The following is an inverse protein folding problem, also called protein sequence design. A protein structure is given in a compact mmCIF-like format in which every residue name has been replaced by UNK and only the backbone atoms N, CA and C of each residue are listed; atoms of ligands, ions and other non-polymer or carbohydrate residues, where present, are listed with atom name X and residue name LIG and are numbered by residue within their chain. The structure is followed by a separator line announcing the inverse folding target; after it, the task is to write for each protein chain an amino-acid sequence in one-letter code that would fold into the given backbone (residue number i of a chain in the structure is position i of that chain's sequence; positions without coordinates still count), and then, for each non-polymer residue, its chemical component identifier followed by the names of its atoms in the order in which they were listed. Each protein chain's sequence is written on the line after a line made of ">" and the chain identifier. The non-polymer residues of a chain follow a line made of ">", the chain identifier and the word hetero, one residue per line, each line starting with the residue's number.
data_IF_360654716556
#
_entry.id   IF_360654716556
#
_cell.length_a   1.000
_cell.length_b   1.000
_cell.length_c   1.000
_cell.angle_alpha   90.00
_cell.angle_beta   90.00
_cell.angle_gamma   90.00
#
_symmetry.space_group_name_H-M   'P 1'
#
loop_
_entity.id
_entity.type
_entity.pdbx_description
1 polymer ?
#
# COMPACT_ATOMS: atom_id res chain seq x y z
N UNK A 1 -0.36 30.66 44.71
CA UNK A 1 0.58 30.03 46.04
C UNK A 1 0.73 28.47 46.03
N UNK A 2 2.15 28.95 46.54
CA UNK A 2 2.74 28.36 47.23
C UNK A 2 2.94 27.00 47.67
N UNK A 3 3.55 25.87 47.43
CA UNK A 3 4.68 25.54 47.90
C UNK A 3 4.60 24.15 47.96
N UNK A 4 5.74 23.18 47.19
CA UNK A 4 7.28 22.50 48.01
C UNK A 4 6.92 21.89 48.81
N UNK A 5 7.59 20.65 48.44
CA UNK A 5 9.07 19.74 49.16
C UNK A 5 8.61 18.87 48.80
N UNK A 6 9.84 17.89 48.15
CA UNK A 6 11.12 17.83 48.63
C UNK A 6 11.55 16.56 49.46
N UNK A 7 12.57 16.01 48.94
CA UNK A 7 13.90 15.03 49.66
C UNK A 7 13.84 13.96 50.53
N UNK A 8 14.31 12.91 50.14
CA UNK A 8 15.65 12.44 51.04
C UNK A 8 15.87 11.15 50.34
N UNK A 9 16.15 10.54 49.32
CA UNK A 9 17.80 9.86 49.84
C UNK A 9 17.90 8.98 50.82
N UNK A 10 18.13 7.42 50.47
CA UNK A 10 20.11 6.89 51.13
C UNK A 10 19.47 5.71 50.25
N UNK A 11 20.94 5.06 49.49
CA UNK A 11 21.94 4.17 50.02
C UNK A 11 22.20 3.18 50.58
N UNK A 12 22.20 2.10 50.55
CA UNK A 12 23.21 1.46 50.97
C UNK A 12 24.05 0.06 50.27
N UNK A 13 24.90 0.23 49.83
CA UNK A 13 25.96 -0.77 49.65
C UNK A 13 25.98 -2.11 50.66
N UNK A 14 26.79 -3.04 50.59
CA UNK A 14 27.74 -4.14 50.68
C UNK A 14 27.39 -5.33 50.04
N UNK A 15 28.97 -5.45 49.90
CA UNK A 15 30.15 -5.99 48.95
C UNK A 15 30.15 -7.51 50.26
N UNK A 16 29.92 -8.81 49.80
CA UNK A 16 31.03 -9.61 49.82
C UNK A 16 31.48 -10.84 49.09
N UNK A 17 32.90 -10.86 48.97
CA UNK A 17 33.79 -12.07 48.36
C UNK A 17 33.92 -13.03 48.81
N UNK A 18 34.34 -13.82 48.81
CA UNK A 18 35.01 -14.90 48.77
C UNK A 18 34.79 -16.50 48.23
N UNK A 19 35.77 -17.34 46.87
CA UNK A 19 36.82 -17.46 47.38
C UNK A 19 37.32 -18.81 47.54
N UNK A 20 38.18 -19.52 46.67
CA UNK A 20 38.83 -20.86 47.26
C UNK A 20 38.07 -21.72 47.38
N UNK A 21 37.86 -23.01 46.49
CA UNK A 21 39.43 -24.26 45.90
C UNK A 21 39.56 -25.48 45.51
N UNK A 22 40.19 -25.92 45.12
CA UNK A 22 41.30 -27.19 45.02
C UNK A 22 40.68 -28.19 44.56
N UNK A 23 41.42 -28.44 43.38
CA UNK A 23 41.86 -29.64 42.77
C UNK A 23 42.21 -30.56 42.48
N UNK A 24 42.06 -31.62 42.15
CA UNK A 24 43.70 -32.96 41.72
C UNK A 24 42.76 -33.95 41.20
N UNK A 25 43.18 -34.52 39.86
CA UNK A 25 43.82 -35.69 39.58
C UNK A 25 43.14 -37.00 38.95
N UNK A 26 42.62 -37.57 38.70
CA UNK A 26 43.68 -38.03 37.07
C UNK A 26 43.24 -39.44 36.90
N UNK A 27 43.40 -39.46 35.97
CA UNK A 27 43.94 -41.17 35.03
C UNK A 27 42.91 -41.89 34.54
N UNK A 28 42.56 -41.45 32.73
CA UNK A 28 43.32 -42.82 31.99
C UNK A 28 42.36 -43.61 31.29
N UNK A 29 42.19 -43.80 30.19
CA UNK A 29 42.36 -44.74 29.07
C UNK A 29 41.15 -45.19 28.61
N UNK A 30 40.28 -45.35 27.64
CA UNK A 30 40.67 -45.97 26.62
C UNK A 30 39.91 -45.79 25.52
N UNK A 31 40.27 -45.68 24.18
CA UNK A 31 39.85 -45.70 22.55
C UNK A 31 38.35 -46.43 22.45
N UNK A 32 37.35 -45.31 21.65
CA UNK A 32 36.83 -45.75 20.58
C UNK A 32 35.79 -45.21 19.76
N UNK A 33 36.88 -45.04 18.51
CA UNK A 33 36.51 -44.05 17.55
C UNK A 33 34.92 -44.38 16.99
N UNK A 34 33.97 -42.97 16.86
CA UNK A 34 32.84 -43.01 16.35
C UNK A 34 32.41 -41.71 15.67
N UNK A 35 32.59 -41.28 14.44
CA UNK A 35 33.00 -40.17 13.79
C UNK A 35 31.34 -39.61 13.97
N UNK A 36 31.78 -38.60 15.01
CA UNK A 36 30.92 -37.30 14.80
C UNK A 36 30.82 -36.93 13.63
N UNK A 37 29.45 -36.34 13.00
CA UNK A 37 29.28 -35.72 12.20
C UNK A 37 29.42 -33.72 12.88
N UNK A 38 30.11 -33.05 12.44
CA UNK A 38 30.02 -31.72 13.24
C UNK A 38 28.86 -31.32 12.26
N UNK A 39 28.09 -31.25 13.32
CA UNK A 39 27.14 -30.14 13.09
C UNK A 39 27.80 -29.09 13.59
N UNK A 40 27.94 -27.80 12.14
CA UNK A 40 28.36 -26.65 12.73
C UNK A 40 27.29 -25.91 13.55
N UNK A 41 27.89 -25.78 14.92
CA UNK A 41 27.16 -24.77 15.65
C UNK A 41 27.18 -23.32 14.78
N UNK A 42 26.23 -22.75 14.29
CA UNK A 42 26.29 -21.34 14.06
C UNK A 42 26.19 -20.63 15.34
N UNK A 43 26.90 -20.00 15.53
CA UNK A 43 27.56 -19.18 16.82
C UNK A 43 26.22 -18.11 16.38
N UNK A 44 25.21 -18.29 16.99
CA UNK A 44 23.93 -16.98 17.29
C UNK A 44 25.13 -15.38 17.46
N UNK A 45 25.00 -14.56 16.75
CA UNK A 45 25.32 -13.47 17.41
C UNK A 45 24.59 -13.08 18.75
N UNK A 46 25.16 -12.36 19.47
CA UNK A 46 25.02 -11.79 20.79
C UNK A 46 23.84 -9.88 20.38
N UNK A 47 22.91 -10.50 19.67
CA UNK A 47 22.12 -9.24 19.73
C UNK A 47 21.15 -8.66 20.86
N UNK A 48 21.21 -9.30 21.89
CA UNK A 48 21.29 -8.74 23.33
C UNK A 48 20.95 -7.31 22.81
N UNK A 49 19.70 -6.42 23.37
CA UNK A 49 20.00 -5.03 23.21
C UNK A 49 19.72 -4.26 22.51
N UNK A 50 19.43 -4.61 21.12
CA UNK A 50 19.31 -4.42 19.47
C UNK A 50 17.93 -4.17 19.72
N UNK A 51 18.03 -2.97 18.73
CA UNK A 51 16.40 -2.95 18.90
C UNK A 51 16.07 -2.18 17.32
N UNK A 52 15.43 -2.83 16.39
CA UNK A 52 15.06 -1.87 15.15
C UNK A 52 13.71 -1.09 15.52
N UNK A 53 13.71 -0.07 14.75
CA UNK A 53 12.29 0.85 14.72
C UNK A 53 11.76 0.70 13.17
N UNK A 54 10.65 -0.08 13.18
CA UNK A 54 9.89 0.06 11.57
C UNK A 54 8.29 1.31 11.51
N UNK A 55 8.58 2.03 10.57
CA UNK A 55 7.43 2.79 10.48
C UNK A 55 6.61 2.61 8.97
N UNK A 56 5.45 2.86 9.64
CA UNK A 56 4.41 2.15 8.13
C UNK A 56 2.91 2.66 8.91
N UNK A 57 1.97 3.02 7.77
CA UNK A 57 1.39 3.94 7.82
C UNK A 57 -0.25 3.51 8.05
N UNK A 58 -0.63 2.48 7.85
CA UNK A 58 -1.80 1.62 8.11
C UNK A 58 -1.79 1.24 9.41
N UNK A 59 -2.51 1.34 10.25
CA UNK A 59 -3.17 0.72 11.38
C UNK A 59 -3.83 -0.28 11.32
N UNK A 60 -4.54 -1.03 10.85
CA UNK A 60 -5.39 -2.11 10.31
C UNK A 60 -4.11 -3.17 10.15
N UNK A 61 -2.88 -2.79 9.37
CA UNK A 61 -1.85 -3.89 9.15
C UNK A 61 -1.21 -4.27 10.06
N UNK A 62 -1.33 -3.24 11.21
CA UNK A 62 0.22 -3.29 12.50
C UNK A 62 0.05 -4.77 13.06
N UNK A 63 -1.56 -5.44 13.50
CA UNK A 63 -0.95 -6.43 13.88
C UNK A 63 -0.78 -7.65 13.64
N UNK A 64 -0.72 -7.81 12.06
CA UNK A 64 -0.16 -8.60 11.42
C UNK A 64 0.81 -8.52 11.14
N UNK A 65 1.50 -7.40 10.65
CA UNK A 65 2.99 -7.49 10.52
C UNK A 65 3.85 -7.43 11.67
N UNK A 66 3.03 -6.97 13.38
CA UNK A 66 4.21 -7.58 14.29
C UNK A 66 4.09 -8.66 14.47
N UNK A 67 2.83 -9.49 14.49
CA UNK A 67 3.21 -11.04 14.91
C UNK A 67 4.37 -11.90 13.80
N UNK A 68 4.57 -11.22 12.54
CA UNK A 68 5.64 -11.44 11.78
C UNK A 68 6.82 -11.35 12.31
N UNK A 69 6.86 -10.10 12.68
CA UNK A 69 8.14 -9.26 13.12
C UNK A 69 8.55 -9.83 14.82
N UNK A 70 7.62 -10.49 15.78
CA UNK A 70 7.86 -11.16 16.81
C UNK A 70 8.35 -12.90 16.65
N UNK A 71 7.75 -13.37 15.49
CA UNK A 71 8.57 -14.17 15.38
C UNK A 71 10.12 -14.40 14.41
N UNK A 72 9.99 -13.06 13.73
CA UNK A 72 11.65 -12.84 13.76
C UNK A 72 12.50 -12.41 14.43
N UNK A 73 11.97 -11.84 15.55
CA UNK A 73 12.47 -11.18 17.18
C UNK A 73 12.82 -12.53 17.77
N UNK A 74 11.89 -13.88 17.77
CA UNK A 74 12.15 -14.95 18.91
C UNK A 74 12.90 -15.95 18.35
N UNK A 75 13.51 -15.32 16.72
CA UNK A 75 14.54 -16.44 16.37
C UNK A 75 16.13 -15.59 16.40
N UNK A 76 15.92 -14.22 16.62
CA UNK A 76 17.46 -13.15 16.45
C UNK A 76 17.39 -12.73 17.51
N UNK A 77 16.70 -12.32 18.74
CA UNK A 77 16.90 -11.63 19.81
C UNK A 77 16.72 -10.08 19.48
N UNK A 78 16.74 -9.49 18.53
CA UNK A 78 16.61 -8.60 18.34
C UNK A 78 15.09 -7.35 18.67
N UNK A 79 14.71 -6.75 19.08
CA UNK A 79 13.27 -6.59 19.53
C UNK A 79 13.07 -5.62 17.76
N UNK A 80 11.68 -5.49 17.68
CA UNK A 80 11.37 -4.78 16.66
C UNK A 80 9.96 -3.73 17.33
N UNK A 81 10.45 -2.68 17.02
CA UNK A 81 8.69 -1.87 17.23
C UNK A 81 8.53 -1.50 15.84
N UNK A 82 7.05 -1.89 15.69
CA UNK A 82 6.43 -0.87 14.43
C UNK A 82 5.65 0.02 15.42
N UNK A 83 6.20 1.58 14.71
CA UNK A 83 5.00 2.75 14.78
C UNK A 83 3.85 2.78 13.56
N UNK A 84 2.91 3.16 13.72
CA UNK A 84 1.70 3.85 12.90
C UNK A 84 1.66 5.43 13.23
N UNK A 85 1.92 5.97 11.61
CA UNK A 85 1.99 7.29 11.58
C UNK A 85 1.12 7.30 10.62
N UNK A 86 0.14 8.54 10.64
CA UNK A 86 -0.51 9.17 9.47
C UNK A 86 -0.41 9.05 8.30
N UNK A 87 -0.80 8.77 7.20
CA UNK A 87 0.15 8.75 5.65
C UNK A 87 0.94 10.69 5.35
N UNK A 88 -0.21 11.80 5.69
CA UNK A 88 0.09 13.20 5.58
C UNK A 88 1.62 13.37 6.67
N UNK A 89 1.49 12.85 7.73
CA UNK A 89 2.77 13.22 8.65
C UNK A 89 4.41 12.18 8.35
N UNK A 90 3.64 10.82 7.69
CA UNK A 90 4.39 10.00 7.73
C UNK A 90 5.91 10.77 6.87
N UNK A 91 5.30 11.06 5.47
CA UNK A 91 6.18 11.51 4.66
C UNK A 91 6.85 12.85 5.13
N UNK A 92 6.05 13.66 5.94
CA UNK A 92 6.60 14.54 6.32
C UNK A 92 7.83 14.32 7.61
N UNK A 93 7.62 13.14 8.75
CA UNK A 93 8.66 12.81 9.20
C UNK A 93 9.99 11.93 8.84
N UNK A 94 9.56 11.58 7.43
CA UNK A 94 10.51 10.51 7.04
C UNK A 94 11.30 11.53 6.64
N UNK A 95 11.02 12.40 5.64
CA UNK A 95 11.75 13.49 4.93
C UNK A 95 13.15 14.60 6.16
N UNK A 96 12.10 14.96 6.88
CA UNK A 96 12.92 15.39 8.29
C UNK A 96 14.00 14.65 9.01
N UNK A 97 13.82 13.28 8.81
CA UNK A 97 14.03 12.18 9.19
C UNK A 97 15.82 12.17 8.48
N UNK A 98 15.18 12.05 7.33
CA UNK A 98 16.36 11.75 5.96
C UNK A 98 17.40 13.30 6.29
N UNK A 99 16.85 14.31 6.58
CA UNK A 99 17.77 15.58 6.35
C UNK A 99 18.21 15.43 7.37
N UNK A 100 18.11 15.15 9.02
CA UNK A 100 18.74 15.41 10.27
C UNK A 100 19.34 13.70 10.60
N UNK A 101 19.03 12.68 9.74
CA UNK A 101 19.88 11.56 10.00
C UNK A 101 19.45 10.67 11.04
N UNK A 102 18.17 11.00 11.15
CA UNK A 102 17.24 10.25 12.45
C UNK A 102 16.29 9.47 11.81
N UNK A 103 16.44 8.69 10.46
CA UNK A 103 15.16 7.86 9.90
C UNK A 103 14.92 6.74 10.40
N UNK A 104 13.72 6.12 10.71
CA UNK A 104 13.84 4.94 11.15
C UNK A 104 14.24 3.31 10.39
N UNK A 105 14.94 2.62 11.24
CA UNK A 105 15.64 1.40 10.50
C UNK A 105 15.14 0.88 9.65
N UNK A 106 13.92 0.72 9.23
CA UNK A 106 13.23 -0.26 8.06
C UNK A 106 11.52 0.28 8.16
N UNK A 107 11.42 0.89 7.02
CA UNK A 107 9.97 1.44 6.36
C UNK A 107 9.36 0.81 5.16
N UNK A 108 8.05 1.41 4.92
CA UNK A 108 7.51 1.14 3.31
C UNK A 108 7.73 2.18 3.48
N UNK A 109 8.05 2.10 1.71
CA UNK A 109 8.00 3.08 0.69
C UNK A 109 7.22 2.64 -0.13
N UNK A 110 6.77 4.32 -1.18
CA UNK A 110 5.61 4.30 -1.80
C UNK A 110 6.23 4.70 -3.35
N UNK A 111 5.70 4.16 -4.60
CA UNK A 111 6.14 4.80 -5.79
C UNK A 111 6.36 5.99 -6.34
N UNK A 112 5.42 7.08 -5.05
CA UNK A 112 5.33 8.37 -5.63
C UNK A 112 6.83 8.65 -5.15
N UNK A 113 7.78 8.35 -3.94
CA UNK A 113 8.56 9.07 -3.09
C UNK A 113 10.18 8.24 -3.75
N UNK A 114 9.52 7.07 -3.74
CA UNK A 114 11.04 6.12 -4.47
C UNK A 114 11.86 6.69 -4.81
N UNK A 115 11.57 7.36 -6.30
CA UNK A 115 12.71 7.92 -6.77
C UNK A 115 13.78 9.05 -6.63
N UNK A 116 12.80 9.57 -5.66
CA UNK A 116 13.65 10.42 -4.69
C UNK A 116 14.10 10.52 -3.55
N UNK A 117 14.10 9.18 -2.88
CA UNK A 117 14.49 8.55 -2.03
C UNK A 117 16.08 8.06 -2.45
N UNK A 118 15.58 7.05 -3.85
CA UNK A 118 16.63 6.62 -4.10
C UNK A 118 18.05 7.39 -4.12
N UNK A 119 17.48 8.37 -5.52
CA UNK A 119 18.14 9.08 -5.62
C UNK A 119 19.07 10.13 -4.67
N UNK A 120 18.54 10.67 -3.80
CA UNK A 120 18.94 11.00 -2.53
C UNK A 120 20.19 10.02 -1.81
N UNK A 121 20.22 9.28 -2.09
CA UNK A 121 21.05 8.56 -1.47
C UNK A 121 20.53 7.98 -0.17
N UNK A 122 19.06 7.85 0.25
CA UNK A 122 18.62 7.72 1.51
C UNK A 122 18.36 6.53 2.09
N UNK A 123 18.32 5.54 1.01
CA UNK A 123 18.34 4.49 0.92
C UNK A 123 19.28 3.56 1.36
N UNK A 124 19.07 2.31 1.62
CA UNK A 124 20.38 1.16 1.76
C UNK A 124 19.84 0.54 0.35
N UNK A 125 21.73 0.60 -0.26
CA UNK A 125 21.71 -0.60 -1.23
C UNK A 125 21.75 -1.89 -0.67
N UNK A 126 20.35 -2.55 -1.42
CA UNK A 126 20.52 -4.45 -0.82
C UNK A 126 21.20 -5.25 -1.94
N UNK A 127 22.03 -4.49 -2.65
CA UNK A 127 22.54 -5.51 -3.81
C UNK A 127 23.34 -6.69 -3.18
N UNK A 128 24.25 -6.67 -2.31
CA UNK A 128 24.97 -7.27 -1.49
C UNK A 128 24.79 -8.11 -0.94
N UNK A 129 23.41 -7.38 -0.21
CA UNK A 129 22.70 -8.50 1.25
C UNK A 129 22.38 -9.68 0.18
N UNK A 130 20.97 -9.57 -1.38
CA UNK A 130 20.38 -9.97 -1.73
C UNK A 130 21.30 -10.82 -2.84
N UNK A 131 22.44 -11.18 -2.85
CA UNK A 131 23.51 -11.65 -3.63
C UNK A 131 23.86 -13.36 -2.69
N UNK A 132 23.06 -12.70 -0.82
CA UNK A 132 24.43 -13.94 -0.21
C UNK A 132 22.83 -14.55 0.24
N UNK A 133 21.80 -14.45 -0.34
CA UNK A 133 20.26 -14.29 0.87
C UNK A 133 19.71 -15.41 -0.21
N UNK A 134 19.90 -16.52 0.05
CA UNK A 134 19.03 -17.86 -1.00
C UNK A 134 17.61 -17.95 -0.28
N UNK A 135 17.39 -17.38 0.13
CA UNK A 135 15.93 -16.70 0.26
C UNK A 135 14.86 -15.83 -0.34
N UNK A 136 15.56 -14.70 -0.95
CA UNK A 136 14.88 -13.67 -2.05
C UNK A 136 15.71 -14.00 -3.44
N UNK A 137 15.17 -14.62 -4.14
CA UNK A 137 14.85 -14.41 -5.54
C UNK A 137 13.94 -13.24 -6.30
N UNK A 138 14.25 -11.90 -6.83
CA UNK A 138 13.84 -11.10 -6.86
C UNK A 138 12.76 -11.70 -8.24
N UNK A 139 13.60 -12.63 -8.84
CA UNK A 139 11.73 -13.55 -10.36
C UNK A 139 11.12 -13.94 -9.82
N UNK A 140 10.90 -13.76 -8.18
CA UNK A 140 9.59 -14.63 -7.85
C UNK A 140 8.27 -13.71 -7.08
N UNK A 141 8.93 -12.62 -7.66
CA UNK A 141 8.08 -11.14 -7.04
C UNK A 141 7.64 -10.51 -8.82
N UNK A 142 6.26 -10.13 -8.73
CA UNK A 142 5.94 -9.14 -9.77
C UNK A 142 6.84 -7.70 -10.52
N UNK A 143 7.48 -8.15 -11.67
CA UNK A 143 8.42 -7.45 -12.19
C UNK A 143 8.05 -6.27 -12.06
N UNK A 144 7.09 -5.86 -12.08
CA UNK A 144 7.06 -3.92 -12.10
C UNK A 144 6.78 -3.49 -10.90
N UNK A 145 6.66 -4.49 -9.63
CA UNK A 145 7.10 -3.77 -8.18
C UNK A 145 8.43 -3.72 -8.02
N UNK A 146 9.30 -4.91 -8.55
CA UNK A 146 10.73 -5.33 -8.26
C UNK A 146 10.96 -3.87 -8.71
N UNK A 147 10.69 -3.49 -10.19
CA UNK A 147 11.41 -2.51 -11.02
C UNK A 147 11.36 -1.05 -9.79
N UNK A 148 9.91 -0.40 -9.37
CA UNK A 148 9.56 0.27 -8.88
C UNK A 148 10.85 0.98 -7.80
N UNK A 149 11.61 -0.23 -7.13
CA UNK A 149 12.53 0.13 -5.61
C UNK A 149 13.72 -0.31 -6.71
N UNK A 150 14.07 0.08 -7.62
CA UNK A 150 15.35 -0.68 -8.57
C UNK A 150 16.13 1.00 -9.26
N UNK A 151 17.05 1.36 -9.06
CA UNK A 151 17.80 2.55 -9.93
C UNK A 151 19.34 2.29 -10.30
N UNK A 152 19.74 2.12 -11.15
CA UNK A 152 20.88 2.02 -12.25
C UNK A 152 21.70 0.43 -11.73
N UNK A 153 20.48 -0.30 -11.59
CA UNK A 153 20.55 -1.75 -11.42
C UNK A 153 21.24 -2.01 -9.68
N UNK A 154 20.71 -1.13 -9.23
CA UNK A 154 20.49 -1.35 -7.56
C UNK A 154 19.38 -1.51 -7.31
N UNK A 155 19.24 -2.43 -5.92
CA UNK A 155 17.76 -2.38 -5.53
C UNK A 155 17.65 -1.46 -4.18
N UNK A 156 16.65 -1.12 -4.29
CA UNK A 156 16.84 -0.37 -2.57
C UNK A 156 15.15 -0.66 -1.23
N UNK A 157 14.82 -1.31 -2.03
CA UNK A 157 13.41 -1.80 -1.09
C UNK A 157 13.18 -3.01 -1.75
N UNK A 158 12.47 -4.22 -1.35
CA UNK A 158 11.89 -5.27 -1.37
C UNK A 158 10.25 -5.53 -1.56
N UNK A 159 9.66 -5.79 -2.63
CA UNK A 159 8.71 -5.44 -2.23
C UNK A 159 7.61 -6.45 -1.15
N UNK A 160 6.61 -5.42 -0.53
CA UNK A 160 5.92 -6.03 0.26
C UNK A 160 4.81 -6.54 -0.19
N UNK A 161 3.87 -5.92 -0.75
CA UNK A 161 2.49 -6.35 -1.69
C UNK A 161 2.32 -5.82 -2.87
N UNK A 162 1.12 -6.36 -3.42
CA UNK A 162 0.89 -5.71 -4.92
C UNK A 162 -1.12 -4.96 -4.05
N UNK A 163 -1.34 -4.52 -5.27
CA UNK A 163 -2.77 -4.08 -5.19
C UNK A 163 -3.33 -4.17 -6.40
N UNK A 164 -4.65 -4.04 -6.47
CA UNK A 164 -5.37 -3.89 -7.47
C UNK A 164 -6.53 -3.22 -7.10
N UNK A 165 -7.76 -2.88 -7.91
CA UNK A 165 -8.60 -2.34 -8.00
C UNK A 165 -9.94 -3.10 -8.10
N UNK A 166 -11.06 -2.75 -6.71
CA UNK A 166 -12.49 -4.01 -7.55
C UNK A 166 -13.52 -2.69 -7.03
N UNK A 167 -14.91 -2.72 -7.15
CA UNK A 167 -16.19 -2.43 -6.88
C UNK A 167 -16.41 -2.94 -5.45
N UNK A 168 -16.37 -2.07 -4.64
CA UNK A 168 -17.14 -2.39 -3.26
C UNK A 168 -18.42 -1.55 -3.61
N UNK A 169 -19.63 -2.17 -2.72
CA UNK A 169 -21.16 -1.61 -2.74
C UNK A 169 -21.65 -2.43 -1.40
N UNK A 170 -22.59 -1.69 -1.37
CA UNK A 170 -23.63 -1.70 -0.36
C UNK A 170 -24.88 -2.66 -0.37
N UNK A 171 -24.95 -3.99 -0.19
CA UNK A 171 -26.29 -4.65 -0.40
C UNK A 171 -27.32 -4.03 -0.04
N UNK A 172 -27.27 -3.41 1.14
CA UNK A 172 -28.66 -2.49 2.11
C UNK A 172 -29.04 -1.26 1.07
N UNK A 173 -28.37 -0.53 0.59
CA UNK A 173 -28.64 0.18 -0.25
C UNK A 173 -28.84 0.25 -1.73
N UNK A 174 -28.40 -0.27 -2.11
CA UNK A 174 -29.17 -1.40 -3.32
C UNK A 174 -30.60 -2.13 -2.97
N UNK A 175 -30.73 -2.90 -2.45
CA UNK A 175 -31.86 -3.13 -2.15
C UNK A 175 -33.22 -1.97 -1.75
N UNK A 176 -32.67 -1.28 -1.01
CA UNK A 176 -33.41 0.01 -0.50
C UNK A 176 -34.10 0.78 -1.90
N UNK A 177 -33.24 1.21 -2.62
CA UNK A 177 -33.53 1.91 -4.08
C UNK A 177 -33.65 0.81 -5.05
N UNK A 178 -34.08 -0.25 -5.20
CA UNK A 178 -34.36 -1.68 -6.15
C UNK A 178 -33.49 -1.15 -7.79
N UNK A 179 -32.12 -1.40 -7.00
CA UNK A 179 -31.35 -1.40 -7.85
C UNK A 179 -30.33 -2.80 -8.10
N UNK A 180 -30.15 -3.33 -9.08
CA UNK A 180 -29.71 -4.40 -9.52
C UNK A 180 -27.87 -4.72 -8.93
N UNK A 181 -27.71 -5.45 -8.33
CA UNK A 181 -26.11 -5.84 -7.70
C UNK A 181 -24.98 -5.74 -9.19
N UNK A 182 -23.98 -5.09 -8.88
CA UNK A 182 -22.94 -5.47 -9.60
C UNK A 182 -22.82 -6.99 -10.47
N UNK A 183 -22.27 -7.12 -11.31
CA UNK A 183 -21.99 -8.38 -12.11
C UNK A 183 -20.46 -7.75 -13.11
N UNK A 184 -20.09 -9.29 -13.00
CA UNK A 184 -18.60 -9.49 -14.38
C UNK A 184 -18.89 -8.86 -15.23
N UNK A 185 -20.29 -8.20 -16.02
CA UNK A 185 -20.29 -7.44 -17.33
C UNK A 185 -20.99 -6.48 -16.90
N UNK A 186 -20.50 -5.64 -15.79
CA UNK A 186 -20.91 -4.40 -15.51
C UNK A 186 -19.64 -3.54 -16.40
N UNK A 187 -20.62 -2.29 -17.12
CA UNK A 187 -19.48 -1.50 -17.86
C UNK A 187 -19.17 -0.19 -16.85
N UNK A 188 -18.69 0.91 -17.46
CA UNK A 188 -18.40 2.04 -16.59
C UNK A 188 -20.01 2.93 -17.21
N UNK A 189 -20.76 2.59 -17.97
CA UNK A 189 -22.12 2.95 -18.55
C UNK A 189 -23.03 2.16 -17.43
N UNK A 190 -22.80 1.14 -16.96
CA UNK A 190 -23.64 0.32 -16.01
C UNK A 190 -23.73 1.11 -14.46
N UNK A 191 -22.39 1.25 -14.23
CA UNK A 191 -21.99 2.10 -12.73
C UNK A 191 -22.67 3.28 -12.55
N UNK A 192 -22.51 3.94 -13.83
CA UNK A 192 -22.97 5.25 -13.29
C UNK A 192 -24.74 5.78 -13.47
N UNK A 193 -25.55 4.21 -14.40
CA UNK A 193 -26.74 4.35 -14.36
C UNK A 193 -27.05 4.07 -13.29
N UNK A 194 -26.38 2.98 -12.51
CA UNK A 194 -26.79 2.90 -10.25
C UNK A 194 -26.06 4.16 -9.96
N UNK A 195 -25.00 4.32 -10.30
CA UNK A 195 -24.85 5.44 -9.01
C UNK A 195 -26.21 6.44 -9.19
N UNK A 196 -26.45 7.11 -10.58
CA UNK A 196 -27.89 7.93 -11.11
C UNK A 196 -28.74 7.56 -10.01
N UNK A 197 -29.21 6.35 -10.22
CA UNK A 197 -30.68 5.81 -9.53
C UNK A 197 -30.59 5.86 -8.50
N UNK A 198 -29.56 5.03 -7.32
CA UNK A 198 -29.23 5.56 -6.03
C UNK A 198 -29.73 7.10 -5.63
N UNK A 199 -28.83 8.26 -5.88
CA UNK A 199 -28.32 9.29 -5.89
C UNK A 199 -29.99 9.98 -6.35
N UNK A 200 -30.77 9.64 -7.22
CA UNK A 200 -32.12 10.09 -7.38
C UNK A 200 -33.35 9.96 -6.28
N UNK A 201 -33.11 8.59 -6.63
CA UNK A 201 -33.84 7.82 -5.07
C UNK A 201 -33.65 8.31 -3.89
N UNK A 202 -32.45 8.24 -3.29
CA UNK A 202 -31.68 8.39 -2.15
C UNK A 202 -31.67 9.85 -2.05
N UNK A 203 -32.14 11.14 -2.74
CA UNK A 203 -31.87 12.51 -2.90
C UNK A 203 -32.25 12.76 -1.32
N UNK A 204 -33.73 12.18 -1.09
CA UNK A 204 -34.26 13.09 0.11
C UNK A 204 -33.82 12.55 1.64
N UNK A 205 -33.26 11.21 1.01
CA UNK A 205 -32.33 10.71 2.78
C UNK A 205 -30.69 11.26 2.82
N UNK A 206 -30.51 12.21 1.82
CA UNK A 206 -29.25 12.46 1.63
C UNK A 206 -27.87 11.63 1.33
N UNK A 207 -28.75 10.88 0.50
CA UNK A 207 -27.45 9.72 -0.16
C UNK A 207 -27.61 9.74 -1.76
N UNK A 208 -26.26 9.22 -1.85
CA UNK A 208 -25.59 9.25 -3.55
C UNK A 208 -25.50 8.10 -3.59
N UNK A 209 -25.15 8.09 -5.15
CA UNK A 209 -24.53 6.56 -5.72
C UNK A 209 -23.19 6.07 -5.75
N UNK A 210 -22.16 7.35 -5.45
CA UNK A 210 -20.53 7.23 -5.73
C UNK A 210 -20.03 8.32 -5.22
N UNK A 211 -18.83 8.38 -5.10
CA UNK A 211 -18.13 9.49 -4.81
C UNK A 211 -16.81 8.13 -5.35
N UNK A 212 -15.66 9.19 -5.54
CA UNK A 212 -14.21 9.35 -5.98
C UNK A 212 -13.25 10.31 -5.11
N UNK A 213 -12.15 10.20 -4.57
CA UNK A 213 -11.27 10.78 -4.21
C UNK A 213 -10.87 12.21 -5.76
N UNK A 214 -10.80 13.53 -5.23
CA UNK A 214 -10.72 14.31 -6.58
C UNK A 214 -9.13 14.80 -6.68
N UNK A 215 -8.40 14.16 -5.81
CA UNK A 215 -6.83 14.29 -6.03
C UNK A 215 -6.14 13.20 -6.20
N UNK A 216 -6.15 11.76 -5.84
CA UNK A 216 -5.78 10.67 -6.03
C UNK A 216 -6.69 9.84 -6.67
N UNK A 217 -6.45 9.52 -7.44
CA UNK A 217 -7.12 8.28 -8.62
C UNK A 217 -6.64 6.86 -8.99
N UNK A 218 -5.78 6.59 -7.55
CA UNK A 218 -5.71 4.86 -7.93
C UNK A 218 -6.57 4.47 -8.06
N UNK A 219 -7.69 4.69 -6.90
CA UNK A 219 -8.72 3.97 -6.50
C UNK A 219 -9.79 4.57 -6.91
N UNK A 220 -9.92 5.24 -8.12
CA UNK A 220 -11.05 5.81 -8.88
C UNK A 220 -10.68 6.00 -10.43
N UNK A 221 -10.52 7.56 -10.67
CA UNK A 221 -10.30 7.99 -11.86
C UNK A 221 -9.50 7.92 -12.84
N UNK A 222 -8.08 7.48 -12.45
CA UNK A 222 -7.25 7.18 -12.92
C UNK A 222 -7.73 5.69 -13.81
N UNK A 223 -8.26 4.84 -13.09
CA UNK A 223 -8.37 3.40 -14.21
C UNK A 223 -9.62 3.96 -15.08
N UNK A 224 -10.31 4.63 -14.68
CA UNK A 224 -11.52 5.07 -15.71
C UNK A 224 -10.68 5.71 -17.31
N UNK A 225 -9.51 6.43 -17.05
CA UNK A 225 -8.59 7.25 -17.99
C UNK A 225 -7.78 6.01 -18.89
N UNK A 226 -7.09 5.20 -18.18
CA UNK A 226 -6.35 4.27 -18.67
C UNK A 226 -7.08 2.95 -19.78
N UNK A 227 -8.92 2.76 -19.19
CA UNK A 227 -9.52 2.14 -19.70
C UNK A 227 -10.49 2.80 -21.01
N UNK A 228 -9.96 4.41 -21.17
CA UNK A 228 -10.32 5.00 -22.41
C UNK A 228 -9.05 4.81 -23.08
N UNK A 229 -8.46 4.24 -23.26
CA UNK A 229 -6.85 4.18 -23.74
C UNK A 229 -6.12 5.69 -23.51
N UNK A 230 -6.52 6.69 -22.45
CA UNK A 230 -6.16 7.61 -22.55
C UNK A 230 -4.39 7.51 -21.76
N UNK A 231 -4.12 8.95 -20.83
CA UNK A 231 -3.11 8.23 -19.97
C UNK A 231 -2.58 9.31 -19.19
N UNK A 232 -2.31 9.59 -18.09
CA UNK A 232 -1.53 10.48 -16.67
C UNK A 232 -0.52 11.18 -17.35
N UNK A 233 0.45 9.98 -17.70
CA UNK A 233 1.79 10.87 -18.06
C UNK A 233 2.30 9.68 -19.28
N UNK A 234 3.35 10.39 -19.83
CA UNK A 234 4.13 9.52 -20.96
C UNK A 234 4.87 8.26 -20.70
N UNK A 235 5.02 7.54 -21.34
CA UNK A 235 5.91 6.29 -21.10
C UNK A 235 7.24 6.85 -20.95
N UNK A 236 7.72 8.30 -21.46
CA UNK A 236 9.05 8.17 -21.26
C UNK A 236 9.19 9.53 -19.76
N UNK A 237 7.82 9.19 -19.27
CA UNK A 237 7.59 10.17 -17.89
C UNK A 237 8.44 11.69 -18.29
N UNK A 238 8.05 12.54 -19.14
CA UNK A 238 8.66 13.06 -19.70
C UNK A 238 7.66 14.27 -19.95
N UNK A 239 6.36 14.33 -19.97
CA UNK A 239 5.02 14.93 -20.38
C UNK A 239 4.11 14.29 -19.93
N UNK A 240 2.84 15.40 -19.42
CA UNK A 240 1.63 14.97 -18.77
C UNK A 240 0.92 14.24 -19.95
N UNK A 241 0.26 13.44 -19.81
CA UNK A 241 -0.75 12.71 -20.50
C UNK A 241 -2.32 13.15 -20.60
N UNK A 242 -2.51 14.32 -19.54
CA UNK A 242 -3.99 14.96 -19.39
C UNK A 242 -4.64 15.86 -20.55
N UNK A 243 -3.59 15.86 -21.34
CA UNK A 243 -4.24 16.60 -22.85
C UNK A 243 -3.89 15.74 -24.08
N UNK A 244 -3.96 14.17 -23.61
CA UNK A 244 -4.37 13.46 -24.27
C UNK A 244 -5.79 13.52 -24.68
N UNK A 245 -6.17 13.42 -26.10
CA UNK A 245 -7.71 13.11 -26.79
C UNK A 245 -8.58 12.11 -25.94
N UNK A 246 -7.46 11.26 -25.63
CA UNK A 246 -8.51 9.85 -25.04
C UNK A 246 -8.53 10.32 -23.41
N UNK A 247 -7.81 11.00 -22.68
CA UNK A 247 -8.03 11.44 -21.39
C UNK A 247 -8.88 12.43 -21.27
N UNK A 248 -9.20 13.01 -22.07
CA UNK A 248 -9.38 14.40 -21.87
C UNK A 248 -11.42 13.28 -22.32
N UNK A 249 -11.52 12.68 -23.18
CA UNK A 249 -12.47 11.88 -23.72
C UNK A 249 -13.01 11.22 -22.28
N UNK A 250 -12.31 10.36 -22.20
CA UNK A 250 -12.48 9.90 -20.41
C UNK A 250 -12.69 11.00 -19.16
N UNK A 251 -12.19 11.98 -19.28
CA UNK A 251 -12.46 13.03 -17.87
C UNK A 251 -14.18 13.61 -18.22
N UNK A 252 -14.00 13.79 -19.62
CA UNK A 252 -15.29 14.51 -19.79
C UNK A 252 -16.58 13.53 -19.88
N UNK A 253 -16.67 12.33 -20.05
CA UNK A 253 -17.56 11.44 -19.69
C UNK A 253 -17.60 11.15 -18.46
N UNK A 254 -17.03 10.77 -17.29
CA UNK A 254 -16.96 11.05 -15.51
C UNK A 254 -17.81 12.38 -15.25
N UNK A 255 -17.46 13.83 -15.74
CA UNK A 255 -18.12 14.69 -15.70
C UNK A 255 -19.51 14.99 -15.95
N UNK A 256 -19.61 14.36 -16.90
CA UNK A 256 -20.90 13.87 -17.80
C UNK A 256 -22.20 12.90 -17.07
N UNK A 257 -21.50 11.89 -16.37
CA UNK A 257 -22.01 10.93 -16.22
C UNK A 257 -21.80 10.44 -14.73
N UNK A 258 -20.56 10.67 -14.20
CA UNK A 258 -20.57 9.75 -12.32
C UNK A 258 -20.84 11.72 -11.42
N UNK A 259 -20.26 12.54 -11.94
CA UNK A 259 -20.11 13.90 -11.15
C UNK A 259 -21.47 14.30 -10.81
N UNK A 260 -22.48 13.79 -11.73
CA UNK A 260 -24.03 14.36 -11.46
C UNK A 260 -24.58 13.51 -9.72
N UNK A 261 -24.07 12.44 -9.93
CA UNK A 261 -24.17 11.05 -8.89
C UNK A 261 -23.41 11.27 -7.87
N UNK A 262 -22.53 12.23 -8.03
CA UNK A 262 -21.51 12.64 -6.21
C UNK A 262 -22.21 13.08 -5.43
N UNK A 263 -21.48 13.27 -4.41
CA UNK A 263 -22.12 14.54 -3.29
C UNK A 263 -21.20 15.69 -4.00
N UNK A 264 -21.52 17.14 -3.32
CA UNK A 264 -20.94 18.47 -4.21
C UNK A 264 -19.51 17.66 -3.76
N UNK A 265 -18.47 18.76 -4.41
CA UNK A 265 -17.04 19.38 -4.42
C UNK A 265 -17.04 19.15 -2.76
N UNK A 266 -17.48 20.01 -2.14
CA UNK A 266 -17.01 20.43 -0.51
C UNK A 266 -17.12 19.51 0.32
N UNK A 267 -17.87 18.52 0.16
CA UNK A 267 -18.66 17.61 0.83
C UNK A 267 -17.00 16.56 0.51
N UNK A 268 -17.09 16.21 -0.57
CA UNK A 268 -15.98 15.56 -0.94
C UNK A 268 -14.80 16.12 -0.46
N UNK A 269 -14.25 17.11 -0.32
CA UNK A 269 -13.04 17.33 0.10
C UNK A 269 -13.29 17.68 1.03
N UNK A 270 -14.21 17.32 2.63
CA UNK A 270 -13.91 17.73 3.51
C UNK A 270 -13.96 15.98 4.38
N UNK A 271 -14.46 15.19 3.16
CA UNK A 271 -14.87 13.55 3.86
C UNK A 271 -14.57 12.53 2.65
N UNK A 272 -13.70 11.60 2.86
CA UNK A 272 -12.89 10.61 2.39
C UNK A 272 -14.26 10.04 1.72
N UNK A 273 -14.06 9.13 0.39
CA UNK A 273 -15.28 7.83 0.13
C UNK A 273 -15.46 7.10 1.06
N UNK A 274 -14.30 6.30 1.76
CA UNK A 274 -14.01 5.41 2.32
C UNK A 274 -15.24 5.34 3.77
N UNK A 275 -15.27 7.50 4.26
CA UNK A 275 -15.88 7.18 5.53
C UNK A 275 -17.17 7.41 5.16
N UNK A 276 -17.64 7.93 4.19
CA UNK A 276 -18.75 8.28 3.07
C UNK A 276 -19.57 6.98 3.21
N UNK A 277 -18.89 6.31 2.42
CA UNK A 277 -19.59 4.33 2.32
C UNK A 277 -19.34 3.71 3.65
N UNK A 278 -18.60 3.77 4.89
CA UNK A 278 -19.15 3.36 6.08
C UNK A 278 -19.63 3.62 6.55
N UNK A 279 -20.21 5.26 6.72
CA UNK A 279 -21.53 6.05 7.00
C UNK A 279 -22.88 6.40 6.07
N UNK A 280 -22.58 4.80 5.49
CA UNK A 280 -23.83 5.04 4.03
C UNK A 280 -24.54 6.40 3.51
N UNK A 281 -23.50 6.82 3.36
CA UNK A 281 -23.72 8.19 2.58
C UNK A 281 -23.89 7.79 1.32
N UNK A 282 -22.59 7.38 0.58
CA UNK A 282 -22.80 6.42 -0.94
C UNK A 282 -22.58 4.95 -0.48
N UNK A 283 -23.70 4.31 -1.88
CA UNK A 283 -23.69 2.94 -2.40
C UNK A 283 -23.24 2.00 -2.89
N UNK A 284 -22.15 2.49 -3.48
CA UNK A 284 -20.91 1.97 -3.92
C UNK A 284 -19.98 3.09 -4.50
N UNK A 285 -18.54 2.54 -4.86
CA UNK A 285 -17.20 3.15 -4.75
C UNK A 285 -16.35 2.11 -5.68
N UNK A 286 -15.02 2.13 -6.03
CA UNK A 286 -13.99 2.30 -6.32
C UNK A 286 -13.28 1.98 -5.29
N UNK A 287 -12.02 0.65 -4.82
CA UNK A 287 -11.18 0.65 -3.78
C UNK A 287 -10.62 -0.26 -4.03
N UNK A 288 -9.26 0.13 -3.54
CA UNK A 288 -8.02 -0.83 -3.23
C UNK A 288 -7.77 -2.11 -2.43
N UNK A 289 -7.44 -3.27 -3.00
CA UNK A 289 -7.00 -4.50 -1.86
C UNK A 289 -6.40 -4.27 -0.81
N UNK A 290 -6.30 -2.83 -0.79
CA UNK A 290 -5.25 -2.26 0.78
C UNK A 290 -6.43 -2.33 2.17
N UNK A 291 -8.00 -2.18 1.76
CA UNK A 291 -8.66 -1.41 2.46
C UNK A 291 -9.76 -2.65 2.61
N UNK A 292 -9.42 -3.86 1.99
CA UNK A 292 -10.24 -5.07 2.28
C UNK A 292 -10.78 -4.87 3.81
N UNK A 293 -9.62 -5.43 4.59
CA UNK A 293 -9.54 -5.58 5.91
C UNK A 293 -10.60 -4.40 6.79
N UNK A 294 -10.51 -3.07 6.58
CA UNK A 294 -11.25 -1.68 6.87
C UNK A 294 -12.95 -2.36 6.93
N UNK A 295 -12.98 -2.97 5.45
CA UNK A 295 -14.63 -2.79 5.57
C UNK A 295 -14.89 -4.75 5.74
N UNK A 296 -14.41 -5.61 6.12
CA UNK A 296 -14.54 -7.14 6.51
C UNK A 296 -14.85 -6.49 8.20
N UNK A 297 -13.81 -5.74 8.89
CA UNK A 297 -13.90 -5.70 10.17
C UNK A 297 -15.11 -4.04 10.46
N UNK A 298 -16.01 -3.36 9.05
CA UNK A 298 -16.86 -2.72 9.67
C UNK A 298 -17.94 -3.13 10.55
N UNK A 299 -18.83 -2.40 11.07
CA UNK A 299 -20.14 -2.59 12.13
C UNK A 299 -21.17 -3.34 11.35
N UNK A 300 -21.28 -3.02 9.30
CA UNK A 300 -22.37 -3.50 8.20
C UNK A 300 -21.33 -4.22 7.57
N UNK A 301 -20.54 -4.95 7.67
CA UNK A 301 -19.50 -5.18 6.89
C UNK A 301 -20.36 -6.50 5.86
N UNK A 302 -21.72 -7.38 6.86
CA UNK A 302 -22.74 -8.43 5.68
C UNK A 302 -22.80 -7.63 4.69
N UNK A 303 -23.60 -6.33 5.29
CA UNK A 303 -23.92 -5.97 4.02
C UNK A 303 -23.32 -5.25 2.88
N UNK A 304 -21.73 -5.26 3.01
CA UNK A 304 -20.74 -4.89 1.80
C UNK A 304 -20.35 -6.62 0.76
N UNK A 305 -20.33 -5.81 -0.31
CA UNK A 305 -19.40 -6.59 -1.06
C UNK A 305 -18.91 -6.70 -2.14
N UNK A 306 -18.08 -7.07 -2.83
CA UNK A 306 -17.23 -6.88 -3.95
C UNK A 306 -17.30 -7.09 -5.28
N UNK A 307 -17.10 -6.51 -6.26
CA UNK A 307 -17.66 -6.90 -7.87
C UNK A 307 -16.14 -6.62 -8.70
N UNK A 308 -15.95 -7.51 -10.08
CA UNK A 308 -15.30 -6.51 -10.67
C UNK A 308 -15.19 -5.14 -10.92
N UNK A 309 -14.02 -4.36 -11.20
CA UNK A 309 -13.92 -3.10 -11.91
C UNK A 309 -14.49 -3.27 -13.17
N UNK A 310 -15.57 -1.47 -13.29
CA UNK A 310 -16.38 -2.01 -14.55
C UNK A 310 -15.61 -1.53 -15.99
N UNK A 311 -15.76 -2.18 -16.85
CA UNK A 311 -14.51 -2.09 -17.80
C UNK A 311 -15.07 -1.11 -18.99
N UNK A 312 -14.63 -0.14 -20.11
CA UNK A 312 -14.71 0.35 -21.25
C UNK A 312 -14.91 -0.80 -21.85
N UNK A 313 -16.88 -0.60 -22.35
CA UNK A 313 -17.12 -1.72 -23.77
C UNK A 313 -16.94 -0.66 -25.18
N UNK A 314 -15.59 -0.80 -25.44
CA UNK A 314 -15.18 -0.14 -27.38
C UNK A 314 -15.51 -0.45 -28.17
N UNK A 315 -16.57 -1.54 -28.40
CA UNK A 315 -17.05 -2.03 -29.48
C UNK A 315 -18.51 -1.73 -29.46
N UNK A 316 -19.29 -1.97 -28.74
CA UNK A 316 -20.49 -1.64 -28.13
C UNK A 316 -21.43 -3.62 -28.11
N UNK A 317 -20.46 -4.58 -28.02
CA UNK A 317 -20.79 -5.82 -28.02
C UNK A 317 -21.67 -6.12 -26.94
N UNK A 318 -21.45 -5.60 -25.61
CA UNK A 318 -21.85 -6.22 -24.00
C UNK A 318 -20.97 -7.08 -23.66
N UNK A 319 -20.05 -8.01 -24.22
CA UNK A 319 -18.57 -8.28 -23.37
C UNK A 319 -17.30 -7.76 -22.83
N UNK A 320 -16.70 -7.88 -21.77
CA UNK A 320 -15.89 -7.40 -21.78
C UNK A 320 -14.60 -7.96 -22.23
N UNK A 321 -13.90 -7.47 -23.71
CA UNK A 321 -13.09 -7.50 -24.81
C UNK A 321 -11.74 -8.19 -23.86
N UNK A 322 -10.37 -8.03 -24.58
CA UNK A 322 -9.22 -8.31 -23.76
C UNK A 322 -8.89 -6.79 -23.93
N UNK A 323 -8.21 -5.97 -22.92
CA UNK A 323 -7.73 -5.02 -22.56
C UNK A 323 -8.76 -3.75 -22.36
N UNK A 324 -10.43 -4.18 -22.45
CA UNK A 324 -11.51 -3.12 -21.99
C UNK A 324 -11.63 -2.87 -20.22
N UNK A 325 -11.00 -4.01 -19.96
CA UNK A 325 -10.84 -4.49 -17.47
C UNK A 325 -9.79 -3.75 -17.36
N UNK A 326 -9.56 -2.62 -17.03
CA UNK A 326 -8.30 -1.60 -16.72
C UNK A 326 -8.22 -1.84 -15.24
N UNK A 327 -7.36 -2.30 -14.69
CA UNK A 327 -7.10 -1.99 -12.90
C UNK A 327 -5.58 -1.35 -13.07
N UNK A 328 -5.52 -0.17 -11.92
CA UNK A 328 -4.47 0.22 -11.77
C UNK A 328 -3.87 -0.93 -10.49
N UNK A 329 -2.45 -0.98 -10.92
CA UNK A 329 -1.98 -1.85 -9.73
C UNK A 329 -0.70 -0.59 -9.06
N UNK A 330 -0.17 -1.60 -7.95
CA UNK A 330 1.27 -0.31 -7.05
C UNK A 330 1.68 -1.75 -6.41
N UNK A 331 2.47 -1.17 -5.57
CA UNK A 331 2.86 -2.33 -4.15
C UNK A 331 4.17 -1.36 -3.65
N UNK A 332 3.64 -1.61 -2.51
CA UNK A 332 4.93 -1.10 -1.14
C UNK A 332 6.01 -1.76 -1.73
N UNK A 333 7.39 -1.07 -1.04
CA UNK A 333 8.70 -2.23 -0.74
C UNK A 333 8.65 -1.80 0.81
N UNK A 334 9.57 -2.65 0.97
CA UNK A 334 10.29 -2.67 2.72
C UNK A 334 11.76 -1.82 2.22
N UNK A 335 12.08 -1.24 2.51
CA UNK A 335 13.45 -0.12 2.48
C UNK A 335 13.96 -0.21 3.77
N UNK A 336 15.26 -0.24 3.76
CA UNK A 336 15.84 0.39 5.24
C UNK A 336 16.50 2.06 4.93
N UNK A 337 17.03 2.47 6.12
CA UNK A 337 17.65 3.88 5.98
C UNK A 337 19.22 3.62 5.87
N UNK A 338 19.97 4.39 4.38
CA UNK A 338 21.15 4.50 4.57
C UNK A 338 22.27 4.19 5.75
N UNK A 339 21.49 5.14 6.21
CA UNK A 339 22.62 5.66 7.95
C UNK A 339 21.97 4.36 9.02
N UNK A 340 21.32 3.40 8.91
CA UNK A 340 20.81 2.53 9.76
C UNK A 340 22.22 2.17 10.49
N UNK A 341 22.09 2.45 11.97
CA UNK A 341 23.18 1.16 13.17
C UNK A 341 23.63 0.18 12.86
N UNK A 342 22.25 -0.67 11.83
CA UNK A 342 22.20 -1.73 12.07
C UNK A 342 21.24 -2.58 10.84
N UNK A 343 22.20 -2.64 9.26
CA UNK A 343 22.09 -2.64 8.50
C UNK A 343 21.64 -4.36 8.23
N UNK A 344 22.85 -4.91 8.74
CA UNK A 344 22.34 -6.34 8.50
C UNK A 344 20.97 -6.91 9.12
N UNK A 345 20.89 -6.70 10.58
CA UNK A 345 19.33 -6.84 10.99
C UNK A 345 18.47 -6.05 10.57
N UNK A 346 18.69 -5.07 9.87
CA UNK A 346 17.65 -4.17 8.67
C UNK A 346 17.36 -5.76 7.65
N UNK A 347 18.35 -5.40 7.13
CA UNK A 347 18.19 -6.49 5.74
C UNK A 347 17.32 -7.82 6.06
N UNK A 348 17.95 -8.24 7.11
CA UNK A 348 17.21 -9.67 7.74
C UNK A 348 15.63 -9.65 7.99
N UNK A 349 15.24 -8.48 8.48
CA UNK A 349 13.85 -8.15 8.64
C UNK A 349 13.42 -8.06 7.53
N UNK A 350 13.39 -7.18 6.21
CA UNK A 350 12.92 -7.20 5.26
C UNK A 350 13.31 -8.37 4.30
N UNK A 351 14.72 -9.43 4.89
CA UNK A 351 14.31 -10.85 3.62
C UNK A 351 12.84 -11.21 3.89
N UNK A 352 12.89 -11.03 5.54
CA UNK A 352 11.68 -12.29 6.05
C UNK A 352 10.33 -11.76 6.28
N UNK A 353 10.32 -10.75 6.05
CA UNK A 353 9.08 -10.15 5.52
C UNK A 353 8.73 -10.55 4.11
N UNK A 354 9.54 -10.24 3.41
CA UNK A 354 9.44 -10.59 2.07
C UNK A 354 9.77 -12.37 1.25
N UNK A 355 10.30 -12.89 2.37
CA UNK A 355 10.87 -14.43 2.11
C UNK A 355 9.04 -15.32 1.36
N UNK A 356 9.14 -15.90 0.70
CA UNK A 356 7.91 -16.62 0.42
C UNK A 356 7.23 -16.93 1.99
N UNK A 357 7.85 -17.38 2.85
CA UNK A 357 7.09 -17.21 4.02
C UNK A 357 6.35 -16.51 4.85
N UNK A 358 7.23 -15.36 4.91
CA UNK A 358 6.95 -13.97 5.45
C UNK A 358 5.26 -13.76 4.51
N UNK A 359 5.50 -13.32 3.21
CA UNK A 359 4.65 -12.80 2.34
C UNK A 359 3.19 -14.37 1.92
N UNK A 360 3.40 -15.50 2.29
CA UNK A 360 2.61 -16.14 2.70
C UNK A 360 1.34 -15.72 3.62
N UNK A 361 2.92 -15.95 5.17
CA UNK A 361 1.98 -15.57 6.48
C UNK A 361 1.57 -13.91 6.71
N UNK A 362 1.80 -13.07 5.73
CA UNK A 362 0.97 -11.64 5.80
C UNK A 362 0.07 -11.67 4.82
N UNK A 363 -0.69 -12.77 3.70
CA UNK A 363 -1.68 -12.92 3.01
C UNK A 363 -2.65 -13.50 4.20
N UNK A 364 -2.43 -14.70 4.71
CA UNK A 364 -2.71 -15.65 5.93
C UNK A 364 -3.47 -14.60 6.81
N UNK A 365 -2.81 -13.63 7.16
CA UNK A 365 -3.24 -13.10 8.73
C UNK A 365 -4.18 -11.80 7.91
N UNK A 366 -4.27 -11.79 6.49
CA UNK A 366 -5.30 -10.37 5.85
C UNK A 366 -4.98 -9.51 5.85
N UNK A 367 -3.54 -9.45 5.68
CA UNK A 367 -2.64 -7.94 6.21
C UNK A 367 -2.72 -7.43 4.33
N UNK A 368 -2.52 -8.15 3.45
CA UNK A 368 -2.51 -7.61 2.10
C UNK A 368 -2.40 -9.12 1.59
N UNK A 369 -2.58 -8.66 -0.15
CA UNK A 369 -2.58 -9.08 -1.03
C UNK A 369 -0.66 -9.32 -1.04
N UNK A 370 0.12 -10.45 -1.25
CA UNK A 370 1.69 -11.07 -1.69
C UNK A 370 2.07 -10.68 -2.83
N UNK A 371 3.19 -9.57 -2.53
CA UNK A 371 3.82 -9.21 -3.77
C UNK A 371 4.80 -10.83 -4.28
N UNK A 372 5.11 -11.79 -3.75
CA UNK A 372 5.39 -12.90 -4.16
C UNK A 372 4.06 -14.02 -4.94
N UNK A 373 4.67 -14.08 -5.92
CA UNK A 373 3.97 -15.14 -6.84
C UNK A 373 3.44 -16.45 -6.30
N UNK A 374 1.92 -16.29 -6.46
CA UNK A 374 1.24 -17.87 -5.68
C UNK A 374 1.11 -17.66 -4.64
N UNK A 375 1.45 -16.82 -3.62
CA UNK A 375 0.56 -16.31 -2.17
C UNK A 375 -0.36 -15.40 -2.07
N UNK A 376 -1.30 -14.60 -3.20
CA UNK A 376 -1.93 -13.83 -2.48
C UNK A 376 -3.44 -14.75 -2.80
N UNK A 377 -4.16 -16.46 -3.18
CA UNK A 377 -5.29 -16.67 -2.81
C UNK A 377 -4.85 -17.08 -1.41
N UNK A 378 -4.04 -17.20 -0.51
CA UNK A 378 -4.22 -17.20 1.19
C UNK A 378 -4.93 -16.02 1.55
N UNK A 379 -4.84 -14.96 0.85
CA UNK A 379 -5.47 -13.33 1.27
C UNK A 379 -6.62 -13.58 1.13
N UNK A 380 -7.48 -14.30 0.31
CA UNK A 380 -8.57 -14.59 -0.32
C UNK A 380 -9.15 -15.40 1.00
N UNK A 381 -8.64 -16.20 1.53
CA UNK A 381 -9.11 -17.03 2.40
C UNK A 381 -9.40 -16.39 4.22
N UNK A 382 -8.59 -15.53 3.98
CA UNK A 382 -8.70 -14.52 5.45
C UNK A 382 -9.86 -14.16 5.75
N UNK A 383 -10.86 -13.61 4.80
CA UNK A 383 -12.02 -13.11 4.55
C UNK A 383 -13.14 -14.03 4.83
N UNK A 384 -13.17 -14.59 5.56
CA UNK A 384 -14.67 -15.57 5.41
C UNK A 384 -16.22 -14.96 5.72
N UNK A 385 -16.82 -15.46 4.62
CA UNK A 385 -18.25 -15.11 4.55
C UNK A 385 -18.13 -13.44 3.39
N UNK A 386 -16.92 -12.62 2.78
CA UNK A 386 -16.67 -11.40 2.34
C UNK A 386 -16.04 -12.12 0.88
N UNK A 387 -16.86 -12.02 -0.15
CA UNK A 387 -15.94 -12.64 -1.10
C UNK A 387 -15.20 -11.24 -1.96
N UNK A 388 -13.90 -11.54 -1.92
CA UNK A 388 -12.79 -10.53 -2.99
C UNK A 388 -12.36 -11.25 -3.65
N UNK A 389 -12.50 -12.49 -4.25
CA UNK A 389 -11.81 -12.91 -5.55
C UNK A 389 -11.75 -12.26 -6.99
N UNK A 390 -12.96 -11.04 -6.90
CA UNK A 390 -12.46 -10.00 -7.98
C UNK A 390 -10.94 -9.07 -7.74
N UNK A 391 -10.79 -8.81 -7.11
CA UNK A 391 -9.42 -8.31 -6.97
C UNK A 391 -7.96 -9.24 -7.11
N UNK A 392 -7.95 -10.47 -7.24
CA UNK A 392 -7.41 -11.65 -7.98
C UNK A 392 -7.87 -12.13 -9.50
N UNK A 393 -9.01 -12.09 -9.69
CA UNK A 393 -9.63 -12.15 -10.84
C UNK A 393 -9.33 -11.27 -12.40
N UNK A 394 -8.95 -9.63 -11.39
CA UNK A 394 -9.03 -8.75 -12.42
C UNK A 394 -7.03 -8.85 -12.94
N UNK A 395 -6.25 -9.16 -11.57
CA UNK A 395 -5.05 -9.82 -12.05
C UNK A 395 -4.98 -10.54 -13.15
N UNK A 396 -5.92 -11.49 -13.27
CA UNK A 396 -5.64 -13.01 -14.04
C UNK A 396 -6.31 -12.51 -15.24
N UNK A 397 -7.05 -11.64 -15.66
CA UNK A 397 -8.04 -11.90 -16.28
C UNK A 397 -7.97 -9.90 -17.22
N UNK A 398 -8.25 -9.06 -16.48
CA UNK A 398 -7.82 -7.89 -16.84
C UNK A 398 -6.20 -7.51 -17.79
N UNK A 399 -6.26 -6.07 -17.91
CA UNK A 399 -5.20 -5.38 -18.08
C UNK A 399 -4.93 -4.62 -16.89
N UNK A 400 -3.42 -4.55 -16.11
CA UNK A 400 -2.70 -4.21 -15.66
C UNK A 400 -1.98 -2.62 -15.59
N UNK A 401 -2.62 -2.04 -15.16
CA UNK A 401 -1.55 -0.73 -15.31
C UNK A 401 -1.18 -0.06 -14.32
N UNK A 402 0.85 0.00 -14.24
CA UNK A 402 1.13 0.49 -12.97
C UNK A 402 0.66 1.65 -13.22
N UNK A 403 0.80 2.10 -11.32
CA UNK A 403 0.42 3.84 -11.23
C UNK A 403 1.73 4.59 -11.65
N UNK A 404 1.30 5.23 -12.51
CA UNK A 404 2.62 6.79 -12.93
C UNK A 404 2.59 7.16 -11.73
N UNK A 405 4.28 7.30 -12.27
CA UNK A 405 4.79 7.82 -11.39
C UNK A 405 5.85 8.20 -12.22
N UNK A 406 6.34 9.80 -11.32
CA UNK A 406 7.70 10.36 -11.79
C UNK A 406 9.04 10.80 -9.98
N UNK A 407 10.23 11.19 -10.47
CA UNK A 407 10.47 12.02 -9.48
C UNK A 407 9.84 12.82 -8.61
N UNK A 408 8.99 13.23 -8.97
CA UNK A 408 8.25 14.56 -8.10
C UNK A 408 6.69 14.09 -8.59
N UNK A 409 6.19 12.40 -8.52
CA UNK A 409 4.52 12.48 -8.34
C UNK A 409 4.08 13.40 -7.18
N UNK A 410 4.55 13.21 -5.92
CA UNK A 410 3.20 14.17 -4.97
C UNK A 410 3.54 15.29 -5.64
N UNK A 411 4.29 15.88 -6.03
CA UNK A 411 4.31 17.57 -6.37
C UNK A 411 3.28 17.91 -7.45
N UNK A 412 3.24 16.81 -8.65
CA UNK A 412 2.11 17.21 -9.72
C UNK A 412 0.64 16.38 -8.83
N UNK A 413 0.74 15.66 -8.46
CA UNK A 413 -0.48 14.96 -7.98
C UNK A 413 -0.89 16.22 -6.64
N UNK A 414 -0.35 16.35 -6.21
CA UNK A 414 -0.53 17.86 -5.61
C UNK A 414 -1.51 19.19 -5.91
N UNK A 415 -1.46 19.12 -7.01
CA UNK A 415 -1.76 19.99 -8.04
C UNK A 415 -3.22 19.96 -8.76
N UNK A 416 -3.74 18.73 -8.73
CA UNK A 416 -5.00 17.67 -8.70
C UNK A 416 -5.67 18.36 -7.76
N UNK A 417 -5.73 18.41 -6.49
CA UNK A 417 -6.41 18.80 -5.15
C UNK A 417 -7.35 19.86 -5.53
N UNK A 418 -6.53 20.89 -6.08
CA UNK A 418 -7.16 22.63 -6.29
C UNK A 418 -7.22 22.46 -7.70
N UNK A 419 -6.43 22.10 -8.67
CA UNK A 419 -7.05 22.36 -9.95
C UNK A 419 -7.87 21.74 -10.64
N UNK A 420 -8.39 20.42 -10.47
CA UNK A 420 -9.67 20.17 -10.69
C UNK A 420 -11.05 20.57 -9.71
N UNK A 421 -10.87 21.40 -8.84
CA UNK A 421 -11.92 21.85 -8.17
C UNK A 421 -12.96 22.76 -9.42
N UNK A 422 -12.33 23.80 -10.12
CA UNK A 422 -13.21 23.87 -11.30
C UNK A 422 -14.06 22.94 -12.33
N UNK A 423 -13.77 21.76 -12.45
CA UNK A 423 -14.30 20.77 -12.80
C UNK A 423 -15.16 19.86 -12.10
N UNK A 424 -14.62 19.70 -10.85
CA UNK A 424 -15.51 19.17 -9.86
C UNK A 424 -17.12 19.77 -9.93
N UNK A 425 -17.11 21.47 -9.66
CA UNK A 425 -17.96 22.07 -9.96
C UNK A 425 -18.83 22.14 -11.02
N UNK A 426 -18.19 22.50 -12.28
CA UNK A 426 -18.94 22.45 -13.15
C UNK A 426 -18.13 21.67 -14.45
N UNK A 427 -18.83 20.24 -14.48
CA UNK A 427 -18.62 19.19 -15.44
C UNK A 427 -17.81 20.10 -16.93
N UNK A 428 -18.92 20.82 -17.06
CA UNK A 428 -19.03 21.55 -18.55
C UNK A 428 -17.64 22.09 -19.13
N UNK A 429 -16.68 22.33 -17.76
CA UNK A 429 -14.99 23.05 -17.94
C UNK A 429 -13.98 21.83 -17.80
N UNK A 430 -14.38 20.86 -17.87
CA UNK A 430 -13.63 19.43 -17.46
C UNK A 430 -12.62 19.63 -18.69
N UNK A 431 -12.84 19.52 -20.30
CA UNK A 431 -11.37 19.40 -21.14
C UNK A 431 -10.76 20.81 -20.98
N UNK A 432 -11.04 21.73 -20.62
CA UNK A 432 -10.44 22.61 -20.42
C UNK A 432 -9.24 23.15 -19.17
N UNK A 433 -9.95 22.18 -18.03
CA UNK A 433 -9.20 21.76 -16.87
C UNK A 433 -8.35 20.88 -17.26
N UNK A 434 -8.54 19.49 -17.99
CA UNK A 434 -7.43 19.01 -17.91
C UNK A 434 -6.36 19.58 -18.69
N UNK A 435 -6.32 19.84 -19.93
CA UNK A 435 -5.36 21.20 -20.60
C UNK A 435 -4.24 21.92 -19.33
N UNK A 436 -5.28 22.36 -18.85
CA UNK A 436 -4.78 23.21 -17.88
C UNK A 436 -3.63 22.20 -16.89
N UNK A 437 -4.46 21.57 -16.40
CA UNK A 437 -3.12 20.57 -15.36
C UNK A 437 -2.43 19.47 -16.32
N UNK A 438 -2.50 19.46 -17.44
CA UNK A 438 -1.36 19.06 -18.87
C UNK A 438 -0.29 20.18 -18.57
N UNK A 439 -0.57 21.75 -18.67
CA UNK A 439 0.51 22.34 -18.24
C UNK A 439 1.26 22.46 -16.93
N UNK A 440 0.81 22.64 -15.76
CA UNK A 440 0.78 22.55 -14.89
C UNK A 440 1.49 21.33 -14.45
N UNK A 441 1.31 20.08 -14.83
CA UNK A 441 2.38 18.67 -14.89
C UNK A 441 3.42 18.96 -15.70
N UNK A 442 3.35 19.70 -16.71
CA UNK A 442 4.47 19.91 -17.36
C UNK A 442 5.81 20.94 -16.96
N UNK A 443 5.22 21.72 -15.91
CA UNK A 443 6.22 22.69 -15.36
C UNK A 443 7.09 21.70 -14.09
N UNK A 444 6.47 20.72 -13.27
CA UNK A 444 6.79 19.89 -12.50
C UNK A 444 7.82 18.86 -13.37
N UNK A 445 7.35 18.07 -14.26
CA UNK A 445 8.04 16.94 -15.13
C UNK A 445 9.25 18.09 -15.62
N UNK A 446 9.19 19.17 -16.11
CA UNK A 446 10.68 19.84 -16.95
C UNK A 446 11.36 20.21 -15.46
N UNK A 447 11.26 20.18 -14.50
CA UNK A 447 12.56 20.53 -13.41
C UNK A 447 12.87 19.27 -12.83
N UNK A 448 12.30 17.85 -13.68
CA UNK A 448 12.76 16.77 -13.03
C UNK A 448 14.59 16.06 -13.61
#
# INVERSE_FOLDING_TARGET
>A
MKRLIALLLTACMTISLAACGGSSNAAASAEGKTAETEASAEQKADNSGKKLTVDIWDSNQQAGLQKIADEWSAKTGVEVKINVITWVEYWTLLEAGAMGGEMPDVFWMHINEAQKYMEGDMLLNLNDYIEKDDAIDLNNYYEGIVDIYSLDGNQYALPKDHDTIALLYNKSVFDKYGVEYPNDNWTWDDYAAAAAKISEAGKEDGKYGTAMNTNDGQDGWYNLIYGWGGRLITDDNKKSGMDDPKTIEAMTWLGDNLIPAMPEQNLMADTDPDVMFLSGIIGMMLQGSWMVNTFYTAENAADYAWAQIPYHDTNGNGQCDDGERVSLYNGLGWAAAANTKYPDEAYSLISYFCSEEGQKKQAELGVTMAAYKGCSDAFVGAFEGMDISPFLTVEESGTLIQHPASRYTTAWEGQFTTGFVPAWQDPSTMADVCRQMADMMNEVLASE
#
